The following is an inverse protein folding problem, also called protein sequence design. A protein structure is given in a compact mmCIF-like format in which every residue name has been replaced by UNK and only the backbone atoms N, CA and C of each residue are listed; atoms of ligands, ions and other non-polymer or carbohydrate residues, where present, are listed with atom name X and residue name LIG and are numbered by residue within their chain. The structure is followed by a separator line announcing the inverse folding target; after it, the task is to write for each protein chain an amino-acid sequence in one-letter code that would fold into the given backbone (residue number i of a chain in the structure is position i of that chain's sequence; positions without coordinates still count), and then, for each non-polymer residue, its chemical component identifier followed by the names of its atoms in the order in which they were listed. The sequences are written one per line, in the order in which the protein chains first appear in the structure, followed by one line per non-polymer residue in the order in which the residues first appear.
data_IF_381431158284
#
_entry.id   IF_381431158284
#
_cell.length_a   1.000
_cell.length_b   1.000
_cell.length_c   1.000
_cell.angle_alpha   90.00
_cell.angle_beta   90.00
_cell.angle_gamma   90.00
#
_symmetry.space_group_name_H-M   'P 1'
#
loop_
_entity.id
_entity.type
_entity.pdbx_description
1 polymer ?
#
# COMPACT_ATOMS: atom_id res chain seq x y z
N UNK A 1 4.40 8.11 15.60
CA UNK A 1 5.27 7.21 16.21
C UNK A 1 4.69 5.76 16.00
N UNK A 2 3.80 5.18 16.89
CA UNK A 2 2.92 4.04 16.87
C UNK A 2 2.70 3.24 15.35
N UNK A 3 2.02 4.63 14.60
CA UNK A 3 1.46 4.18 13.29
C UNK A 3 2.90 3.56 12.66
N UNK A 4 4.11 4.18 12.28
CA UNK A 4 5.24 4.06 11.84
C UNK A 4 5.93 2.75 12.55
N UNK A 5 5.88 2.50 13.50
CA UNK A 5 6.59 1.23 13.99
C UNK A 5 5.42 0.02 13.59
N UNK A 6 4.12 -0.14 13.26
CA UNK A 6 3.29 -0.82 12.80
C UNK A 6 3.53 -0.98 11.26
N UNK A 7 3.51 0.16 10.60
CA UNK A 7 4.03 0.23 9.15
C UNK A 7 5.31 -0.63 9.14
N UNK A 8 6.64 -0.31 9.77
CA UNK A 8 7.60 -1.12 9.63
C UNK A 8 8.00 -2.51 9.70
N UNK A 9 7.05 -2.74 10.73
CA UNK A 9 6.74 -4.47 11.35
C UNK A 9 5.91 -4.83 10.02
N UNK A 10 4.92 -4.64 9.48
CA UNK A 10 3.96 -4.99 8.19
C UNK A 10 5.13 -5.56 7.05
N UNK A 11 5.55 -3.83 7.15
CA UNK A 11 6.49 -4.18 5.79
C UNK A 11 7.49 -4.89 5.51
N UNK A 12 8.15 -5.49 6.90
CA UNK A 12 9.19 -6.21 7.19
C UNK A 12 8.61 -7.79 6.76
N UNK A 13 7.68 -8.16 7.58
CA UNK A 13 6.78 -9.37 7.44
C UNK A 13 6.51 -9.14 5.43
N UNK A 14 6.04 -8.32 5.11
CA UNK A 14 5.51 -8.43 3.47
C UNK A 14 7.25 -9.01 3.01
N UNK A 15 8.45 -8.32 2.94
CA UNK A 15 9.13 -8.67 2.56
C UNK A 15 10.14 -9.74 2.73
N UNK A 16 10.10 -10.52 4.03
CA UNK A 16 9.96 -11.71 4.24
C UNK A 16 9.04 -13.04 3.55
N UNK A 17 7.86 -12.89 3.46
CA UNK A 17 6.78 -13.55 2.91
C UNK A 17 7.29 -13.63 1.20
N UNK A 18 7.90 -12.21 0.39
CA UNK A 18 7.92 -11.83 -0.50
C UNK A 18 9.40 -12.53 -1.22
N UNK A 19 10.18 -12.46 -0.40
CA UNK A 19 11.43 -13.51 -0.42
C UNK A 19 11.21 -14.67 -0.27
N UNK A 20 10.26 -15.50 1.05
CA UNK A 20 10.24 -16.67 0.46
C UNK A 20 9.36 -17.12 -0.53
N UNK A 21 8.40 -16.50 -0.90
CA UNK A 21 7.11 -17.68 -1.51
C UNK A 21 7.66 -17.06 -3.54
N UNK A 22 8.76 -15.76 -3.23
CA UNK A 22 8.51 -15.04 -4.89
C UNK A 22 10.20 -15.61 -5.40
N UNK A 23 11.02 -15.53 -4.44
CA UNK A 23 12.60 -15.82 -4.90
C UNK A 23 13.51 -16.81 -4.16
N UNK A 24 12.28 -17.64 -4.06
CA UNK A 24 13.00 -19.42 -2.94
C UNK A 24 13.94 -19.25 -2.02
N UNK A 25 13.62 -18.21 -1.33
CA UNK A 25 14.22 -18.20 -0.39
C UNK A 25 15.82 -18.08 -0.50
N UNK A 26 16.70 -17.78 -1.20
CA UNK A 26 18.00 -16.78 -1.74
C UNK A 26 18.43 -16.23 -1.30
N UNK A 27 19.25 -16.37 -0.48
CA UNK A 27 19.93 -15.33 0.38
C UNK A 27 21.15 -14.64 -0.68
N UNK A 28 20.53 -14.27 -1.36
CA UNK A 28 21.87 -13.20 -2.79
C UNK A 28 21.14 -11.62 -2.60
N UNK A 29 22.27 -10.81 -2.53
CA UNK A 29 22.26 -9.10 -3.02
C UNK A 29 20.79 -9.30 -3.59
N UNK A 30 20.64 -9.71 -4.96
CA UNK A 30 19.81 -9.84 -6.19
C UNK A 30 18.15 -9.66 -5.53
N UNK A 31 18.30 -10.72 -5.08
CA UNK A 31 16.81 -11.24 -4.44
C UNK A 31 16.51 -10.48 -3.43
N UNK A 32 16.86 -10.07 -2.48
CA UNK A 32 17.36 -9.43 -1.22
C UNK A 32 16.73 -7.73 -2.06
N UNK A 33 17.38 -7.43 -3.18
CA UNK A 33 16.92 -6.38 -3.77
C UNK A 33 15.65 -6.00 -4.45
N UNK A 34 15.44 -7.07 -5.04
CA UNK A 34 14.10 -7.76 -5.80
C UNK A 34 13.23 -7.36 -4.65
N UNK A 35 12.93 -8.20 -3.51
CA UNK A 35 11.87 -8.49 -2.51
C UNK A 35 11.54 -6.97 -1.89
N UNK A 36 12.92 -6.27 -2.03
CA UNK A 36 12.34 -4.77 -1.26
C UNK A 36 11.87 -4.17 -2.09
N UNK A 37 12.24 -3.99 -3.36
CA UNK A 37 11.79 -3.18 -4.67
C UNK A 37 10.43 -3.57 -4.80
N UNK A 38 9.53 -4.93 -4.67
CA UNK A 38 8.47 -5.04 -4.99
C UNK A 38 6.95 -4.80 -3.84
N UNK A 39 8.03 -4.66 -2.72
CA UNK A 39 7.31 -4.37 -1.30
C UNK A 39 7.07 -2.33 -1.34
N UNK A 40 8.10 -2.26 -1.55
CA UNK A 40 8.22 -0.58 -1.71
C UNK A 40 7.47 -0.28 -2.91
N UNK A 41 7.36 -0.79 -4.07
CA UNK A 41 6.38 -0.06 -4.96
C UNK A 41 4.95 -0.71 -5.03
N UNK A 42 5.01 -1.86 -4.29
CA UNK A 42 3.12 -1.89 -3.87
C UNK A 42 2.92 -0.81 -2.79
N UNK A 43 3.96 -0.54 -2.01
CA UNK A 43 3.39 0.57 -0.70
C UNK A 43 3.80 2.05 -1.36
N UNK A 44 3.91 2.35 -2.26
CA UNK A 44 4.13 3.45 -2.96
C UNK A 44 2.90 3.71 -3.74
N UNK A 45 2.43 2.74 -4.45
CA UNK A 45 1.34 3.22 -4.94
C UNK A 45 -0.11 2.80 -4.00
N UNK A 46 0.55 2.43 -3.13
CA UNK A 46 -1.33 2.39 -2.19
C UNK A 46 -0.89 3.54 -1.21
N UNK A 47 0.54 4.28 -0.95
CA UNK A 47 0.34 5.48 0.09
C UNK A 47 0.11 6.53 -0.90
N UNK A 48 0.20 6.49 -1.94
CA UNK A 48 0.34 7.60 -3.12
C UNK A 48 -1.61 7.90 -3.19
N UNK A 49 -2.48 6.23 -3.45
CA UNK A 49 -3.65 6.67 -3.24
C UNK A 49 -4.50 7.01 -2.22
N UNK A 50 -3.38 6.76 -0.67
CA UNK A 50 -4.10 7.04 0.81
C UNK A 50 -3.74 8.58 0.43
N UNK A 51 -2.84 8.77 0.32
CA UNK A 51 -2.27 10.59 0.45
C UNK A 51 -3.85 11.44 -0.40
N UNK A 52 -3.46 10.48 -1.88
CA UNK A 52 -4.93 11.62 -2.49
C UNK A 52 -5.84 11.51 -2.69
N UNK A 53 -6.55 10.96 -1.36
CA UNK A 53 -7.83 10.57 -1.40
C UNK A 53 -8.47 9.75 -2.37
N UNK A 54 -7.35 8.75 -3.52
CA UNK A 54 -8.12 8.35 -4.73
C UNK A 54 -8.65 7.25 -4.11
N UNK A 55 -9.11 6.70 -2.89
CA UNK A 55 -9.94 5.90 -3.09
C UNK A 55 -11.03 6.29 -2.89
N UNK A 56 -11.85 7.37 -2.62
CA UNK A 56 -13.40 8.18 -2.68
C UNK A 56 -13.90 7.87 -4.14
N UNK A 57 -12.81 7.18 -5.34
CA UNK A 57 -13.64 6.78 -6.48
C UNK A 57 -14.07 5.78 -6.44
N UNK A 58 -13.62 4.41 -5.50
CA UNK A 58 -14.23 3.40 -5.07
C UNK A 58 -15.58 3.54 -4.41
N UNK A 59 -15.84 4.45 -3.92
CA UNK A 59 -17.12 5.14 -2.82
C UNK A 59 -18.39 4.82 -3.80
N UNK A 60 -18.15 5.31 -5.16
CA UNK A 60 -19.04 5.47 -6.32
C UNK A 60 -19.89 3.88 -6.23
N UNK A 61 -18.66 2.89 -6.47
CA UNK A 61 -18.69 1.67 -7.11
C UNK A 61 -19.21 0.89 -5.37
N UNK A 62 -18.99 1.02 -4.75
CA UNK A 62 -19.63 0.50 -3.01
C UNK A 62 -20.85 0.95 -3.21
N UNK A 63 -21.05 2.52 -3.41
CA UNK A 63 -22.82 2.88 -2.89
C UNK A 63 -23.62 1.77 -4.01
N UNK A 64 -23.45 1.79 -5.50
CA UNK A 64 -23.96 1.36 -6.63
C UNK A 64 -24.14 -0.34 -6.30
N UNK A 65 -23.60 -1.10 -5.86
CA UNK A 65 -23.25 -2.50 -5.58
C UNK A 65 -24.06 -2.34 -4.15
N UNK A 66 -24.20 -1.62 -3.17
CA UNK A 66 -25.24 -1.74 -1.99
C UNK A 66 -26.45 -1.04 -2.58
N UNK A 67 -26.90 -0.08 -2.88
CA UNK A 67 -27.96 0.18 -3.73
C UNK A 67 -28.46 -0.72 -4.48
N UNK A 68 -28.25 -1.66 -5.33
CA UNK A 68 -28.46 -2.87 -6.07
C UNK A 68 -28.57 -4.07 -4.66
N UNK A 69 -27.95 -4.53 -4.21
CA UNK A 69 -27.32 -5.91 -3.54
C UNK A 69 -28.58 -5.41 -2.28
N UNK A 70 -28.60 -4.23 -1.44
CA UNK A 70 -28.90 -4.05 -0.22
C UNK A 70 -30.12 -3.39 -0.10
N UNK A 71 -30.42 -2.88 -0.95
CA UNK A 71 -32.36 -1.80 -1.84
C UNK A 71 -32.89 -2.02 -0.59
N UNK A 72 -33.08 -3.20 0.37
CA UNK A 72 -34.51 -3.00 1.94
C UNK A 72 -33.47 -2.26 2.97
N UNK A 73 -32.52 -2.07 2.99
CA UNK A 73 -31.88 -2.26 4.39
C UNK A 73 -30.78 -0.82 4.35
N UNK A 74 -30.55 -0.51 2.97
CA UNK A 74 -29.63 0.88 2.61
C UNK A 74 -30.51 2.40 3.06
N UNK A 75 -29.85 3.47 4.03
CA UNK A 75 -30.43 4.24 4.38
C UNK A 75 -30.28 5.60 3.41
N UNK A 76 -29.39 5.30 2.59
CA UNK A 76 -29.60 6.76 1.36
C UNK A 76 -30.25 6.52 0.33
N UNK A 77 -30.63 8.00 0.22
CA UNK A 77 -32.21 8.03 -1.46
C UNK A 77 -31.23 8.67 -2.30
N UNK A 78 -29.76 9.41 -1.90
CA UNK A 78 -28.80 9.84 -3.07
C UNK A 78 -27.31 9.95 -2.39
N UNK A 79 -26.40 9.19 -3.67
CA UNK A 79 -25.33 9.19 -3.63
C UNK A 79 -24.49 10.38 -2.67
N UNK A 80 -25.21 11.69 -2.83
CA UNK A 80 -24.51 12.60 -2.65
C UNK A 80 -24.44 12.24 -0.53
N UNK A 81 -25.88 11.89 0.20
CA UNK A 81 -26.26 11.80 1.07
C UNK A 81 -25.43 10.76 1.76
N UNK A 82 -24.80 9.20 0.45
CA UNK A 82 -24.18 8.33 1.34
C UNK A 82 -22.51 8.99 1.44
N UNK A 83 -22.46 9.90 0.27
CA UNK A 83 -20.92 10.73 0.33
C UNK A 83 -20.48 11.89 1.45
N UNK A 84 -21.76 11.95 2.12
CA UNK A 84 -21.68 13.57 3.09
C UNK A 84 -21.59 12.20 4.38
N UNK A 85 -21.99 11.42 4.72
CA UNK A 85 -21.52 10.88 5.61
C UNK A 85 -20.21 9.97 5.64
N UNK A 86 -19.85 9.53 4.62
CA UNK A 86 -18.59 8.83 4.48
C UNK A 86 -17.27 9.95 4.32
N UNK A 87 -17.37 11.20 4.07
CA UNK A 87 -16.28 11.66 3.75
C UNK A 87 -15.78 12.27 5.43
N UNK A 88 -16.60 12.48 6.13
CA UNK A 88 -15.78 12.39 7.94
C UNK A 88 -15.61 11.82 8.01
N UNK A 89 -14.69 10.51 7.36
CA UNK A 89 -14.05 9.89 7.70
C UNK A 89 -12.22 10.52 7.40
N UNK A 90 -11.49 10.36 8.16
CA UNK A 90 -10.69 11.30 8.38
C UNK A 90 -9.07 10.21 7.52
N UNK A 91 -8.36 11.14 6.47
CA UNK A 91 -7.69 10.48 6.04
C UNK A 91 -7.10 9.21 7.42
N UNK A 92 -6.88 8.00 6.48
CA UNK A 92 -5.95 6.81 7.62
C UNK A 92 -4.62 7.73 8.27
N UNK A 93 -4.10 7.35 9.33
CA UNK A 93 -3.32 7.95 9.78
C UNK A 93 -1.97 7.31 9.39
N UNK A 94 -2.11 5.85 8.82
CA UNK A 94 -1.11 5.44 7.90
C UNK A 94 -0.48 5.79 6.40
N UNK A 95 -1.68 6.49 6.42
CA UNK A 95 -0.82 7.39 4.75
C UNK A 95 0.21 7.51 4.48
N UNK A 96 0.65 8.69 5.53
CA UNK A 96 1.89 9.21 5.28
C UNK A 96 2.94 8.09 5.63
N UNK A 97 2.97 6.98 7.03
CA UNK A 97 3.74 6.34 7.03
C UNK A 97 4.12 5.16 5.90
N UNK A 98 3.38 5.07 4.93
CA UNK A 98 2.79 4.02 4.09
C UNK A 98 3.77 5.02 2.88
N UNK A 99 3.57 5.82 2.65
CA UNK A 99 4.45 6.74 1.80
C UNK A 99 5.70 7.01 1.92
N UNK A 100 6.01 7.44 3.11
CA UNK A 100 7.42 7.43 3.77
C UNK A 100 8.64 6.45 3.51
N UNK A 101 7.90 5.20 3.84
CA UNK A 101 8.49 4.36 4.20
C UNK A 101 8.44 3.45 2.36
N UNK A 102 7.87 3.54 1.84
CA UNK A 102 7.76 2.90 0.25
C UNK A 102 9.32 4.00 0.05
N UNK A 103 9.34 5.25 -0.17
CA UNK A 103 10.46 5.44 -0.80
C UNK A 103 11.32 5.43 0.33
N UNK A 104 12.25 5.36 1.15
CA UNK A 104 12.66 4.46 1.75
C UNK A 104 13.48 3.10 1.45
N UNK A 105 12.35 2.49 0.85
CA UNK A 105 12.19 1.01 0.66
C UNK A 105 12.87 1.12 -1.23
N UNK A 106 12.48 2.08 -1.80
CA UNK A 106 12.79 2.48 -2.92
C UNK A 106 13.83 2.54 -3.00
N UNK A 107 14.75 3.60 -2.35
CA UNK A 107 16.20 4.15 -2.88
C UNK A 107 16.68 2.57 -2.23
N UNK A 108 16.36 2.18 -0.75
CA UNK A 108 17.31 1.00 -0.33
C UNK A 108 17.76 -0.28 -1.62
N UNK A 109 16.52 -0.32 -2.45
CA UNK A 109 16.29 -1.14 -3.26
C UNK A 109 17.35 -1.44 -4.85
N UNK A 110 17.26 0.38 -4.91
CA UNK A 110 18.50 1.15 -6.25
C UNK A 110 19.61 1.14 -5.76
N UNK A 111 20.04 1.51 -4.17
CA UNK A 111 21.20 1.35 -4.02
C UNK A 111 22.00 -0.47 -3.71
N UNK A 112 20.94 -1.04 -3.49
CA UNK A 112 21.42 -2.74 -3.26
C UNK A 112 21.58 -3.40 -4.71
N UNK A 113 20.97 -2.66 -6.14
CA UNK A 113 20.90 -3.08 -7.26
C UNK A 113 21.66 -2.57 -7.79
N UNK A 114 22.37 -1.33 -7.70
CA UNK A 114 23.74 -0.70 -7.88
C UNK A 114 24.76 -1.16 -7.64
N UNK A 115 25.12 -1.72 -6.63
CA UNK A 115 25.82 -2.32 -5.71
C UNK A 115 25.85 -3.67 -6.23
N UNK A 116 25.11 -4.65 -6.60
CA UNK A 116 25.10 -5.92 -7.29
C UNK A 116 25.60 -5.61 -8.58
N UNK A 117 24.99 -4.38 -9.80
CA UNK A 117 25.68 -4.30 -10.75
C UNK A 117 27.07 -4.09 -11.20
N UNK A 118 27.48 -3.19 -10.44
CA UNK A 118 29.88 -3.11 -9.85
C UNK A 118 30.19 -4.08 -9.39
N UNK A 119 29.74 -4.85 -8.50
CA UNK A 119 30.10 -6.35 -8.19
C UNK A 119 29.99 -7.42 -9.26
N UNK A 120 29.26 -7.10 -10.47
CA UNK A 120 29.61 -8.60 -11.51
C UNK A 120 30.28 -8.18 -12.66
N UNK A 121 30.97 -7.42 -12.13
CA UNK A 121 32.53 -7.46 -13.02
C UNK A 121 33.46 -7.78 -12.32
#
# INVERSE_FOLDING_TARGET
MKQFIKTIIVSLILIFLAHYFILDFEFTKYAISNAIFLVGIMMFFLGLMLITNAPRIFMIFTYSVKQVFSRKNFPYKSFYDYYAEKEKDPVTPYAVPILVMSIIYLGISLILAYMVLQGAE
#
